data_IF_499811674887
#
_entry.id   IF_499811674887
#
_cell.length_a   1.000
_cell.length_b   1.000
_cell.length_c   1.000
_cell.angle_alpha   90.00
_cell.angle_beta   90.00
_cell.angle_gamma   90.00
#
_symmetry.space_group_name_H-M   'P 1'
#
loop_
_entity.id
_entity.type
_entity.pdbx_description
1 polymer ?
#
# COMPACT_ATOMS: atom_id res chain seq x y z
N UNK A 1 -21.71 -10.10 6.26
CA UNK A 1 -21.68 -8.54 6.57
C UNK A 1 -20.26 -7.50 6.73
N UNK A 2 -19.51 -7.91 7.00
CA UNK A 2 -17.99 -7.05 6.82
C UNK A 2 -17.71 -7.04 5.08
N UNK A 3 -17.99 -8.20 3.97
CA UNK A 3 -18.10 -7.97 2.98
C UNK A 3 -19.40 -7.11 1.77
N UNK A 4 -20.32 -7.49 2.41
CA UNK A 4 -20.92 -6.17 1.87
C UNK A 4 -20.18 -4.82 2.35
N UNK A 5 -20.24 -4.07 3.49
CA UNK A 5 -19.65 -3.17 3.99
C UNK A 5 -17.92 -2.66 2.73
N UNK A 6 -17.26 -3.83 2.84
CA UNK A 6 -16.38 -3.71 1.54
C UNK A 6 -16.79 -3.20 0.31
N UNK A 7 -17.50 -3.55 -0.10
CA UNK A 7 -18.09 -3.45 -1.19
C UNK A 7 -18.82 -2.40 -1.19
N UNK A 8 -19.38 -1.64 -0.70
CA UNK A 8 -19.74 -0.21 0.11
C UNK A 8 -18.40 0.70 -0.01
N UNK A 9 -17.51 0.36 0.96
CA UNK A 9 -16.64 1.44 0.54
C UNK A 9 -16.05 1.19 -1.22
N UNK A 10 -15.67 0.19 -1.61
CA UNK A 10 -15.31 0.11 -3.20
C UNK A 10 -16.50 1.02 -4.05
N UNK A 11 -17.95 1.11 -3.65
CA UNK A 11 -19.26 1.48 -4.75
C UNK A 11 -19.08 3.13 -4.25
N UNK A 12 -19.18 3.38 -3.13
CA UNK A 12 -19.12 4.74 -2.26
C UNK A 12 -18.35 5.79 -2.95
N UNK A 13 -16.82 5.17 -2.84
CA UNK A 13 -15.46 5.69 -3.74
C UNK A 13 -15.11 5.69 -4.99
N UNK A 14 -15.78 5.26 -6.01
CA UNK A 14 -15.04 4.69 -6.85
C UNK A 14 -16.20 5.60 -8.65
N UNK A 15 -15.52 5.80 -9.29
CA UNK A 15 -16.11 6.70 -10.32
C UNK A 15 -15.98 5.39 -11.30
N UNK A 16 -15.66 4.26 -10.93
CA UNK A 16 -15.15 3.31 -11.82
C UNK A 16 -16.87 2.67 -12.80
N UNK A 17 -16.15 2.51 -14.17
CA UNK A 17 -17.55 1.75 -14.79
C UNK A 17 -18.16 0.80 -14.25
N UNK A 18 -19.45 0.35 -14.54
CA UNK A 18 -19.89 -1.42 -14.29
C UNK A 18 -18.73 -2.18 -15.13
N UNK A 19 -17.96 -1.64 -16.37
CA UNK A 19 -17.06 -2.56 -17.25
C UNK A 19 -15.96 -2.65 -16.11
N UNK A 20 -15.12 -1.55 -15.88
CA UNK A 20 -14.23 -1.58 -14.80
C UNK A 20 -14.33 -2.13 -14.04
N UNK A 21 -15.06 -2.44 -13.37
CA UNK A 21 -15.42 -3.26 -12.28
C UNK A 21 -15.30 -4.75 -12.57
N UNK A 22 -14.96 -4.94 -13.89
CA UNK A 22 -14.92 -6.10 -13.80
C UNK A 22 -12.99 -6.71 -14.09
N UNK A 23 -12.38 -5.49 -13.94
CA UNK A 23 -11.24 -5.87 -14.80
C UNK A 23 -9.88 -5.51 -13.64
N UNK A 24 -9.48 -6.59 -13.02
CA UNK A 24 -8.49 -6.94 -12.16
C UNK A 24 -7.51 -5.48 -11.71
N UNK A 25 -7.04 -5.03 -13.20
CA UNK A 25 -5.98 -4.11 -13.14
C UNK A 25 -6.73 -2.76 -12.49
N UNK A 26 -7.91 -2.11 -12.66
CA UNK A 26 -8.31 -1.02 -11.92
C UNK A 26 -8.86 -1.08 -10.72
N UNK A 27 -9.13 -2.68 -10.46
CA UNK A 27 -9.98 -3.33 -8.90
C UNK A 27 -8.44 -3.52 -8.08
N UNK A 28 -7.16 -3.65 -8.44
CA UNK A 28 -6.27 -3.60 -7.79
C UNK A 28 -5.69 -1.80 -7.57
N UNK A 29 -5.90 -1.13 -8.44
CA UNK A 29 -5.29 0.17 -8.45
C UNK A 29 -6.05 0.99 -7.34
N UNK A 30 -7.45 0.12 -6.80
CA UNK A 30 -8.31 1.10 -5.63
C UNK A 30 -7.76 1.22 -4.19
N UNK A 31 -6.99 -0.16 -4.34
CA UNK A 31 -6.12 0.23 -3.22
C UNK A 31 -4.85 0.96 -2.75
N UNK A 32 -4.70 1.82 -3.52
CA UNK A 32 -4.42 3.27 -3.55
C UNK A 32 -5.37 3.86 -2.66
N UNK A 33 -6.60 3.71 -2.28
CA UNK A 33 -7.55 4.70 -2.01
C UNK A 33 -7.69 4.36 0.03
N UNK A 34 -6.53 3.26 0.29
CA UNK A 34 -5.96 2.88 1.44
C UNK A 34 -5.61 4.06 1.79
N UNK A 35 -5.15 5.11 1.77
CA UNK A 35 -4.95 6.74 2.42
C UNK A 35 -6.21 7.43 2.75
N UNK A 36 -7.75 6.68 2.06
CA UNK A 36 -8.92 7.05 2.41
C UNK A 36 -9.27 6.48 3.78
N UNK A 37 -8.67 5.43 4.06
CA UNK A 37 -9.12 4.51 5.17
C UNK A 37 -9.00 4.73 6.38
N UNK A 38 -7.11 4.87 6.27
CA UNK A 38 -6.00 4.80 7.11
C UNK A 38 -4.98 6.16 7.47
N UNK A 39 -5.12 6.67 8.29
CA UNK A 39 -3.95 7.66 8.37
C UNK A 39 -2.48 7.21 8.89
N UNK A 40 -1.43 7.59 8.05
CA UNK A 40 -0.15 7.29 8.49
C UNK A 40 0.57 7.73 9.25
N UNK A 41 1.30 7.56 10.22
CA UNK A 41 2.16 8.05 10.99
C UNK A 41 3.65 7.42 11.25
N UNK A 42 4.52 8.18 11.16
CA UNK A 42 5.87 8.07 11.47
C UNK A 42 6.53 8.70 12.96
N UNK A 43 5.96 9.94 13.31
CA UNK A 43 6.32 10.50 13.94
C UNK A 43 6.67 10.18 15.27
N UNK A 44 5.98 8.59 15.84
CA UNK A 44 7.07 8.43 16.83
C UNK A 44 5.52 8.28 18.01
N UNK A 45 4.66 9.51 17.95
CA UNK A 45 3.98 9.87 19.14
C UNK A 45 2.14 9.58 18.29
N UNK A 46 1.37 8.90 19.03
CA UNK A 46 0.23 8.20 18.93
C UNK A 46 -0.96 8.47 19.57
N UNK A 47 -0.74 9.46 20.26
CA UNK A 47 -2.10 10.13 21.66
C UNK A 47 -3.37 10.49 21.32
N UNK A 48 -3.66 10.69 20.11
CA UNK A 48 -5.18 10.62 19.33
C UNK A 48 -5.34 9.75 18.41
N UNK A 49 -4.45 8.40 18.38
CA UNK A 49 -5.15 7.13 17.91
C UNK A 49 -4.40 5.71 18.35
N UNK A 50 -3.87 4.69 17.41
CA UNK A 50 -4.06 3.73 17.62
C UNK A 50 -2.69 3.56 17.60
N UNK A 51 -1.64 3.88 18.26
CA UNK A 51 -0.27 3.21 17.90
C UNK A 51 -0.41 1.80 16.50
N UNK A 52 0.34 2.12 15.24
CA UNK A 52 -0.04 1.12 14.33
C UNK A 52 0.69 -0.64 14.90
N UNK A 53 1.43 -0.20 16.03
CA UNK A 53 2.38 -1.66 16.46
C UNK A 53 1.52 -2.61 17.28
N UNK A 54 0.07 -2.06 17.50
CA UNK A 54 -1.10 -2.57 18.39
C UNK A 54 -2.13 -3.10 17.41
N UNK A 55 -2.10 -3.06 16.05
CA UNK A 55 -3.17 -3.53 15.26
C UNK A 55 -2.58 -5.19 15.32
N UNK A 56 -3.55 -6.09 15.25
CA UNK A 56 -3.58 -7.30 14.75
C UNK A 56 -4.44 -7.99 13.61
N UNK A 57 -4.51 -6.92 13.22
CA UNK A 57 -5.32 -7.56 11.54
C UNK A 57 -6.47 -6.06 11.11
N UNK A 58 -6.74 -6.32 9.94
CA UNK A 58 -7.33 -5.08 9.21
C UNK A 58 -8.94 -5.59 9.90
N UNK A 59 -9.53 -5.82 10.38
CA UNK A 59 -10.65 -6.34 10.04
C UNK A 59 -11.26 -4.94 11.22
N UNK A 60 -10.90 -4.76 12.42
CA UNK A 60 -11.62 -3.50 13.25
C UNK A 60 -10.87 -2.04 12.49
N UNK A 61 -9.98 -2.37 12.11
CA UNK A 61 -10.04 -0.60 11.06
C UNK A 61 -10.84 -0.68 9.52
N UNK A 62 -10.99 -1.55 9.28
CA UNK A 62 -12.10 -1.65 7.96
C UNK A 62 -13.59 -1.56 8.92
N UNK A 63 -13.93 -2.40 10.05
CA UNK A 63 -15.09 -2.10 10.81
C UNK A 63 -15.07 -0.08 11.04
N UNK A 64 -14.33 -0.48 11.88
CA UNK A 64 -14.38 1.40 12.42
C UNK A 64 -14.68 2.35 10.99
N UNK A 65 -13.27 2.46 10.50
CA UNK A 65 -13.97 3.43 9.22
C UNK A 65 -15.44 2.75 8.26
N UNK A 66 -15.94 2.00 8.36
CA UNK A 66 -17.95 2.01 7.98
C UNK A 66 -18.08 2.24 8.99
N UNK A 67 -18.11 2.43 9.99
CA UNK A 67 -19.25 2.66 11.19
C UNK A 67 -19.26 4.46 11.04
N UNK A 68 -18.05 5.00 11.25
CA UNK A 68 -17.34 6.46 11.21
C UNK A 68 -17.63 7.16 9.93
N UNK A 69 -17.48 6.31 8.83
CA UNK A 69 -17.05 7.14 7.62
C UNK A 69 -15.23 8.40 7.62
N UNK A 70 -14.38 8.09 8.95
CA UNK A 70 -13.56 8.68 8.71
C UNK A 70 -12.25 7.89 8.98
N UNK A 71 -11.05 8.66 8.44
CA UNK A 71 -9.90 7.83 8.52
C UNK A 71 -9.92 7.28 9.80
N UNK A 72 -8.67 6.35 9.59
CA UNK A 72 -8.96 5.78 10.89
C UNK A 72 -7.13 5.89 11.34
N UNK A 73 -6.94 5.95 12.82
CA UNK A 73 -5.68 6.61 13.08
C UNK A 73 -5.10 5.37 14.11
N UNK A 74 -3.77 5.31 13.59
CA UNK A 74 -2.62 5.08 12.63
C UNK A 74 -2.53 4.21 11.95
N UNK A 75 -1.79 3.99 10.71
CA UNK A 75 -0.84 2.92 10.04
C UNK A 75 0.38 3.67 10.00
N UNK A 76 0.86 2.12 9.56
CA UNK A 76 2.65 2.60 9.20
C UNK A 76 2.78 0.85 7.63
N UNK A 77 3.76 0.47 7.12
CA UNK A 77 3.58 0.43 5.86
C UNK A 77 3.36 -0.89 5.85
N UNK A 78 3.16 -1.55 7.01
CA UNK A 78 2.53 -3.30 6.99
C UNK A 78 1.59 -3.69 7.48
N UNK A 79 0.89 -2.46 7.90
CA UNK A 79 -0.80 -2.41 8.24
C UNK A 79 -1.83 -1.34 6.99
N UNK A 80 -1.33 -0.51 6.07
CA UNK A 80 -1.46 -0.20 4.53
C UNK A 80 -1.37 -1.76 3.75
N UNK A 81 -0.13 -2.20 3.97
CA UNK A 81 -0.05 -3.59 2.96
C UNK A 81 -0.88 -4.74 3.64
N UNK A 82 -1.10 -4.93 4.98
CA UNK A 82 -2.17 -5.67 5.24
C UNK A 82 -4.11 -4.83 5.06
N UNK A 83 -4.33 -3.76 5.01
CA UNK A 83 -5.36 -3.35 4.54
C UNK A 83 -5.63 -3.34 3.21
N UNK A 84 -4.95 -3.21 2.46
CA UNK A 84 -4.79 -3.71 0.79
C UNK A 84 -4.98 -5.16 0.36
N UNK A 85 -4.41 -5.85 1.15
CA UNK A 85 -4.06 -7.51 0.99
C UNK A 85 -5.87 -8.13 1.22
N UNK A 86 -6.08 -7.32 2.41
CA UNK A 86 -8.02 -7.41 2.84
C UNK A 86 -8.16 -7.21 1.83
N UNK A 87 -8.57 -6.08 1.61
CA UNK A 87 -9.72 -5.35 0.14
C UNK A 87 -9.49 -6.30 -0.54
N UNK A 88 -8.25 -7.07 -1.34
CA UNK A 88 -8.22 -7.50 -2.67
C UNK A 88 -8.58 -9.45 -2.20
N UNK A 89 -8.55 -9.40 -1.14
CA UNK A 89 -8.91 -10.79 -1.08
C UNK A 89 -10.42 -11.04 -0.56
N UNK A 90 -10.92 -9.95 -0.50
CA UNK A 90 -12.56 -9.84 -0.23
C UNK A 90 -13.06 -9.69 -1.18
N UNK A 91 -12.57 -8.63 -2.71
CA UNK A 91 -12.92 -8.60 -3.68
C UNK A 91 -12.71 -9.97 -4.76
N UNK A 92 -12.07 -10.71 -4.59
CA UNK A 92 -11.87 -11.91 -4.91
C UNK A 92 -10.21 -12.28 -6.18
N UNK A 93 -9.53 -11.09 -5.24
CA UNK A 93 -8.11 -10.93 -6.12
C UNK A 93 -6.94 -11.79 -5.38
N UNK A 94 -6.55 -12.76 -5.68
CA UNK A 94 -5.46 -13.57 -4.89
C UNK A 94 -4.11 -12.34 -4.63
N UNK A 95 -4.04 -12.05 -3.43
CA UNK A 95 -2.73 -11.39 -2.85
C UNK A 95 -2.23 -11.82 -1.46
N UNK A 96 -0.71 -11.32 -1.29
CA UNK A 96 -0.17 -11.29 -0.46
C UNK A 96 0.76 -10.60 0.19
N UNK A 97 1.02 -10.66 1.60
CA UNK A 97 1.92 -9.20 2.07
C UNK A 97 3.07 -9.33 1.29
N UNK A 98 4.31 -8.88 1.39
CA UNK A 98 5.74 -9.26 1.50
C UNK A 98 6.35 -7.84 1.79
N UNK A 99 7.48 -8.46 2.25
CA UNK A 99 8.65 -8.07 3.26
C UNK A 99 9.56 -7.80 2.62
N UNK A 100 10.01 -6.55 2.29
CA UNK A 100 11.57 -5.99 1.90
C UNK A 100 12.55 -5.90 3.23
N UNK A 101 13.58 -6.37 3.46
CA UNK A 101 14.50 -5.78 4.21
C UNK A 101 15.63 -5.08 3.60
N UNK A 102 16.47 -4.19 4.14
CA UNK A 102 17.04 -2.99 4.41
C UNK A 102 16.74 -2.56 2.95
N UNK A 103 15.36 -2.06 3.04
CA UNK A 103 14.58 -1.04 1.55
C UNK A 103 14.90 -0.02 1.64
N UNK A 104 15.41 0.27 0.16
CA UNK A 104 15.87 1.31 -0.34
C UNK A 104 14.83 2.28 -1.08
N UNK A 105 15.04 3.45 -0.49
CA UNK A 105 13.52 4.53 -0.83
C UNK A 105 14.31 5.64 -1.90
N UNK A 106 14.35 5.37 -3.04
CA UNK A 106 15.03 6.53 -4.34
C UNK A 106 13.69 7.69 -3.79
N UNK A 107 14.07 8.64 -4.18
CA UNK A 107 13.34 10.23 -4.20
C UNK A 107 13.28 10.80 -5.37
N UNK A 108 14.47 10.11 -6.17
CA UNK A 108 14.42 11.41 -7.64
C UNK A 108 14.98 9.91 -8.88
N UNK A 109 14.20 8.78 -8.76
CA UNK A 109 14.22 7.85 -10.06
C UNK A 109 15.60 7.34 -10.07
N UNK A 110 16.81 7.96 -9.62
CA UNK A 110 17.92 7.71 -9.82
C UNK A 110 18.57 5.56 -10.11
N UNK A 111 17.77 5.66 -9.66
CA UNK A 111 18.28 3.87 -8.71
C UNK A 111 19.76 3.69 -8.12
N UNK A 112 19.76 4.73 -7.44
CA UNK A 112 20.71 4.83 -6.53
C UNK A 112 20.26 5.21 -5.24
N UNK A 113 20.89 5.30 -3.93
CA UNK A 113 21.11 5.98 -2.56
C UNK A 113 22.34 6.95 -2.51
N UNK A 114 21.43 8.34 -2.52
CA UNK A 114 22.38 9.58 -2.31
C UNK A 114 22.18 9.97 -1.13
N UNK A 115 23.46 10.17 -0.40
CA UNK A 115 23.46 10.05 1.28
C UNK A 115 24.70 11.46 1.15
N UNK A 116 24.16 12.14 1.57
CA UNK A 116 25.29 13.94 1.83
C UNK A 116 25.92 13.87 3.36
N UNK A 117 26.63 14.35 3.21
CA UNK A 117 27.67 14.42 4.48
C UNK A 117 28.60 16.10 4.53
N UNK A 118 28.49 16.72 5.54
CA UNK A 118 29.20 17.85 5.81
C UNK A 118 30.52 17.62 5.23
N UNK A 119 31.14 18.47 5.61
CA UNK A 119 32.51 18.56 5.87
C UNK A 119 32.93 18.02 7.02
N UNK A 120 32.98 17.27 7.87
CA UNK A 120 32.75 17.07 9.58
C UNK A 120 32.35 15.56 9.78
N UNK A 121 32.10 15.14 8.35
CA UNK A 121 31.05 14.13 8.47
C UNK A 121 29.65 13.98 8.83
N UNK A 122 28.96 14.40 9.35
CA UNK A 122 27.86 14.62 9.89
C UNK A 122 26.90 14.69 9.07
N UNK A 123 25.82 13.52 8.94
CA UNK A 123 24.87 13.29 7.81
C UNK A 123 23.50 14.12 7.71
N UNK A 124 23.54 14.65 6.74
CA UNK A 124 22.54 15.79 5.95
C UNK A 124 21.28 15.38 5.75
N UNK A 125 20.45 14.80 6.77
CA UNK A 125 19.17 14.00 6.83
C UNK A 125 18.43 14.35 5.48
N UNK A 126 18.60 15.98 5.77
CA UNK A 126 17.22 16.57 4.99
C UNK A 126 17.47 16.64 3.02
N UNK A 127 18.89 16.26 2.76
CA UNK A 127 19.10 16.15 1.09
C UNK A 127 19.56 14.38 1.20
N UNK A 128 19.26 13.81 1.64
CA UNK A 128 19.58 12.56 2.13
C UNK A 128 18.39 11.43 1.51
N UNK A 129 18.84 10.33 1.19
CA UNK A 129 17.79 9.48 0.89
C UNK A 129 17.66 8.16 1.51
N UNK A 130 16.86 7.24 2.39
CA UNK A 130 15.96 6.74 3.33
C UNK A 130 16.60 5.20 2.91
N UNK A 131 17.02 4.79 3.89
CA UNK A 131 17.23 2.50 4.06
C UNK A 131 16.06 2.57 5.35
N UNK A 132 15.65 1.84 4.68
CA UNK A 132 14.43 1.30 5.64
C UNK A 132 14.65 -0.12 6.21
N UNK A 133 14.78 0.02 7.33
CA UNK A 133 14.92 -1.00 8.16
C UNK A 133 14.14 -2.14 7.51
N UNK A 134 12.78 -2.13 7.03
CA UNK A 134 12.38 -2.97 6.49
C UNK A 134 10.89 -2.35 5.92
N UNK A 135 10.22 -2.67 4.64
CA UNK A 135 9.01 -2.04 4.08
C UNK A 135 8.27 -3.20 3.80
N UNK A 136 6.95 -2.97 3.30
CA UNK A 136 5.70 -3.87 3.60
C UNK A 136 5.03 -3.28 2.32
N UNK A 137 4.47 -4.22 1.09
CA UNK A 137 3.98 -3.97 -0.08
C UNK A 137 2.52 -4.91 -0.09
N UNK A 138 1.85 -5.16 -1.04
CA UNK A 138 0.89 -6.24 -1.26
C UNK A 138 1.17 -6.72 -2.53
N UNK A 139 1.55 -8.19 -2.71
CA UNK A 139 1.59 -8.80 -4.20
C UNK A 139 0.01 -9.35 -4.27
N UNK A 140 -0.50 -8.88 -5.82
CA UNK A 140 -1.88 -9.14 -6.13
C UNK A 140 -1.67 -10.05 -7.66
N UNK A 141 -2.28 -11.46 -7.69
CA UNK A 141 -2.39 -12.05 -8.69
C UNK A 141 -3.34 -11.89 -9.86
N UNK A 142 -2.92 -11.42 -11.45
CA UNK A 142 -3.84 -11.16 -12.14
C UNK A 142 -2.95 -11.37 -13.77
N UNK A 143 -3.54 -11.19 -14.49
CA UNK A 143 -3.06 -11.32 -16.33
C UNK A 143 -2.98 -9.84 -16.36
N UNK A 144 -2.00 -9.32 -17.28
CA UNK A 144 -1.95 -8.19 -17.78
C UNK A 144 -1.94 -8.02 -19.50
N UNK A 145 -3.21 -8.22 -19.73
CA UNK A 145 -3.81 -7.74 -21.03
C UNK A 145 -3.11 -6.76 -22.00
N UNK A 146 -2.76 -5.05 -20.86
CA UNK A 146 -2.80 -4.05 -21.28
C UNK A 146 -1.13 -3.99 -21.39
N UNK A 147 0.08 -5.36 -21.32
CA UNK A 147 1.34 -5.28 -21.14
C UNK A 147 1.54 -6.05 -22.58
N UNK A 148 3.21 -6.34 -23.18
CA UNK A 148 3.29 -7.77 -23.68
C UNK A 148 3.38 -9.13 -23.22
N UNK A 149 3.05 -9.60 -23.82
CA UNK A 149 3.04 -11.30 -23.09
C UNK A 149 4.16 -11.71 -22.32
N UNK A 150 4.12 -12.32 -21.36
CA UNK A 150 4.70 -13.02 -20.01
C UNK A 150 5.08 -11.99 -18.84
N UNK A 151 4.23 -10.69 -18.52
CA UNK A 151 3.96 -9.48 -17.77
C UNK A 151 2.75 -9.87 -16.92
N UNK A 152 2.39 -10.87 -16.82
CA UNK A 152 1.39 -11.54 -15.97
C UNK A 152 1.39 -12.32 -14.50
N UNK A 153 0.87 -12.68 -13.94
CA UNK A 153 1.42 -13.27 -12.60
C UNK A 153 1.15 -12.33 -11.57
N UNK A 154 2.45 -12.34 -10.28
CA UNK A 154 2.08 -11.21 -9.52
C UNK A 154 2.50 -9.86 -9.77
N UNK A 155 2.04 -8.64 -9.25
CA UNK A 155 2.23 -7.71 -9.66
C UNK A 155 2.31 -7.43 -8.30
N UNK A 156 3.59 -6.13 -7.97
CA UNK A 156 3.99 -5.21 -6.96
C UNK A 156 2.67 -4.07 -6.58
N UNK A 157 2.20 -4.05 -5.08
CA UNK A 157 1.35 -2.93 -5.36
C UNK A 157 1.64 -2.40 -4.09
N UNK A 158 1.69 -0.81 -3.91
CA UNK A 158 2.40 -0.46 -2.58
C UNK A 158 1.65 0.63 -2.50
N UNK A 159 0.52 0.45 -1.33
CA UNK A 159 -0.28 1.29 -1.04
C UNK A 159 0.08 2.51 0.28
N UNK A 160 1.29 2.54 1.06
CA UNK A 160 2.02 3.41 1.55
C UNK A 160 2.43 4.35 0.49
N UNK A 161 3.68 4.36 -1.02
CA UNK A 161 3.72 4.54 -1.73
C UNK A 161 3.03 5.07 -2.66
N UNK A 162 1.38 4.78 -3.09
CA UNK A 162 0.88 4.64 -3.99
C UNK A 162 0.93 4.40 -5.56
N UNK A 163 2.08 3.32 -5.51
CA UNK A 163 2.59 3.10 -6.74
C UNK A 163 1.99 1.41 -7.10
N UNK A 164 1.97 1.37 -8.73
CA UNK A 164 1.97 -0.20 -9.27
C UNK A 164 0.21 -0.09 -10.09
N UNK A 165 -0.10 -1.37 -10.22
CA UNK A 165 0.68 -2.87 -10.40
C UNK A 165 1.51 -2.48 -10.96
N UNK A 166 3.05 -3.23 -10.19
CA UNK A 166 3.81 -3.22 -11.44
C UNK A 166 4.00 -4.84 -11.60
N UNK A 167 4.47 -5.53 -12.62
CA UNK A 167 5.03 -6.92 -12.99
C UNK A 167 6.25 -7.11 -12.14
N UNK A 168 6.10 -8.42 -10.96
CA UNK A 168 7.37 -8.80 -11.02
C UNK A 168 8.41 -9.11 -11.82
N UNK A 169 8.05 -9.77 -12.97
CA UNK A 169 8.78 -9.98 -13.80
C UNK A 169 9.58 -8.64 -15.09
N UNK A 170 9.08 -7.47 -15.05
CA UNK A 170 9.70 -6.67 -14.97
C UNK A 170 10.58 -6.23 -14.02
N UNK A 171 10.85 -6.61 -13.02
CA UNK A 171 11.87 -5.96 -11.83
C UNK A 171 12.68 -7.06 -11.73
N UNK A 172 12.64 -8.30 -11.86
CA UNK A 172 13.51 -9.08 -12.07
C UNK A 172 14.70 -9.49 -13.74
#
# INVERSE_FOLDING_TARGET
>A
LMYCQLLEIYSKNTDLSYHEKGDPIQLARLTFDTHSILEGNWSGSYEDGTNPSLWTGSAPILKEYSETGTQVKYGQCWVFASVACSLCRAIGLPARVVTNVVSAQDYDDSLTVDNYFDKDGEFLDFESESLWNFHAWTDVWMARPDLPAGYGGWQAIDATLNTGPSSLEAIK
#
